data_IF_066177575432
#
_entry.id   IF_066177575432
#
_cell.length_a   1.000
_cell.length_b   1.000
_cell.length_c   1.000
_cell.angle_alpha   90.00
_cell.angle_beta   90.00
_cell.angle_gamma   90.00
#
_symmetry.space_group_name_H-M   'P 1'
#
loop_
_entity.id
_entity.type
_entity.pdbx_description
1 polymer ?
#
# COMPACT_ATOMS: atom_id res chain seq x y z
N UNK A 1 -79.67 16.17 -1.97
CA UNK A 1 -79.26 15.09 -2.08
C UNK A 1 -77.36 15.14 -2.17
N UNK A 2 -76.76 14.16 -1.48
CA UNK A 2 -75.40 13.22 -1.64
C UNK A 2 -74.13 14.28 -1.89
N UNK A 3 -73.15 14.12 -1.12
CA UNK A 3 -71.93 14.10 -0.35
C UNK A 3 -70.95 14.04 -1.78
N UNK A 4 -69.39 14.58 -1.63
CA UNK A 4 -68.56 14.13 -0.56
C UNK A 4 -66.95 14.55 -1.02
N UNK A 5 -66.30 14.83 0.11
CA UNK A 5 -64.80 15.10 0.10
C UNK A 5 -63.96 15.81 -1.29
N UNK A 6 -62.86 16.30 -0.84
CA UNK A 6 -61.78 16.07 0.27
C UNK A 6 -61.14 17.22 0.91
N UNK A 7 -60.86 17.30 2.02
CA UNK A 7 -59.75 17.92 3.26
C UNK A 7 -58.57 17.76 2.66
N UNK A 8 -58.20 19.34 2.78
CA UNK A 8 -56.55 19.75 2.55
C UNK A 8 -56.41 20.76 2.72
N UNK A 9 -56.67 21.75 3.65
CA UNK A 9 -55.36 21.96 4.78
C UNK A 9 -54.05 22.18 3.80
N UNK A 10 -53.38 23.24 4.24
CA UNK A 10 -52.40 23.37 4.46
C UNK A 10 -51.53 24.68 4.45
N UNK A 11 -51.84 25.74 5.43
CA UNK A 11 -50.86 26.89 5.15
C UNK A 11 -49.48 26.75 5.85
N UNK A 12 -48.74 25.87 4.75
CA UNK A 12 -46.59 25.94 4.96
C UNK A 12 -46.63 26.24 4.24
N UNK A 13 -45.99 27.21 3.49
CA UNK A 13 -45.16 28.06 4.28
C UNK A 13 -43.50 27.16 4.59
N UNK A 14 -43.24 27.61 3.53
CA UNK A 14 -41.54 26.53 3.10
C UNK A 14 -41.26 26.58 4.03
N UNK A 15 -40.86 25.43 5.08
CA UNK A 15 -39.85 24.98 6.21
C UNK A 15 -39.12 24.05 5.76
N UNK A 16 -38.50 23.88 4.62
CA UNK A 16 -36.98 23.38 4.61
C UNK A 16 -35.98 23.87 4.44
N UNK A 17 -36.02 25.37 3.81
CA UNK A 17 -34.37 26.29 3.83
C UNK A 17 -34.13 26.42 5.07
N UNK A 18 -35.00 26.74 6.45
CA UNK A 18 -34.24 26.96 7.47
C UNK A 18 -34.16 26.31 8.53
N UNK A 19 -34.95 24.43 8.30
CA UNK A 19 -34.20 23.35 8.35
C UNK A 19 -33.02 22.78 7.88
N UNK A 20 -32.57 23.17 6.60
CA UNK A 20 -31.64 23.20 6.04
C UNK A 20 -30.22 24.13 6.51
N UNK A 21 -30.99 25.18 6.64
CA UNK A 21 -29.79 26.03 7.61
C UNK A 21 -29.02 25.58 8.96
N UNK A 22 -30.25 24.72 9.97
CA UNK A 22 -30.03 24.43 10.57
C UNK A 22 -29.48 23.25 10.89
N UNK A 23 -29.53 22.10 9.88
CA UNK A 23 -28.52 21.27 9.69
C UNK A 23 -26.87 21.88 9.80
N UNK A 24 -26.94 22.66 8.76
CA UNK A 24 -25.63 23.30 8.25
C UNK A 24 -24.77 23.72 9.51
N UNK A 25 -25.48 24.22 10.52
CA UNK A 25 -25.11 25.13 11.59
C UNK A 25 -24.84 23.76 12.89
N UNK A 26 -25.49 22.63 12.76
CA UNK A 26 -24.99 21.65 13.81
C UNK A 26 -24.24 20.82 13.68
N UNK A 27 -23.72 20.58 12.22
CA UNK A 27 -22.58 19.67 11.81
C UNK A 27 -21.56 20.25 11.48
N UNK A 28 -21.76 22.22 11.42
CA UNK A 28 -20.12 23.04 11.08
C UNK A 28 -19.62 22.40 9.79
N UNK A 29 -20.23 21.90 8.22
CA UNK A 29 -19.83 22.15 7.09
C UNK A 29 -20.85 22.53 6.13
N UNK A 30 -20.45 23.08 5.22
CA UNK A 30 -21.08 23.84 3.79
C UNK A 30 -21.40 22.81 2.98
N UNK A 31 -22.20 23.05 2.19
CA UNK A 31 -23.07 22.32 1.37
C UNK A 31 -22.40 22.01 -0.13
N UNK A 32 -21.57 22.98 -0.24
CA UNK A 32 -20.65 22.39 -1.41
C UNK A 32 -19.44 21.02 -0.86
N UNK A 33 -19.42 20.32 0.14
CA UNK A 33 -18.92 19.16 0.84
C UNK A 33 -19.52 18.31 1.07
N UNK A 34 -21.01 18.18 0.36
CA UNK A 34 -21.69 17.37 0.07
C UNK A 34 -21.69 16.58 -1.61
N UNK A 35 -20.80 17.52 -2.60
CA UNK A 35 -21.16 17.93 -4.14
C UNK A 35 -19.20 17.07 -4.66
N UNK A 36 -18.61 17.29 -3.44
CA UNK A 36 -17.18 17.08 -4.66
C UNK A 36 -16.73 15.85 -3.84
N UNK A 37 -16.02 14.57 -5.32
CA UNK A 37 -15.59 13.65 -5.10
C UNK A 37 -15.69 12.73 -4.34
N UNK A 38 -16.44 11.60 -4.78
CA UNK A 38 -16.84 10.50 -3.98
C UNK A 38 -15.30 9.58 -4.35
N UNK A 39 -14.39 9.58 -4.20
CA UNK A 39 -13.37 9.00 -4.38
C UNK A 39 -12.53 8.35 -3.35
N UNK A 40 -13.06 8.93 -1.78
CA UNK A 40 -12.14 8.52 -0.60
C UNK A 40 -13.73 8.21 0.48
N UNK A 41 -13.86 6.80 -0.05
CA UNK A 41 -15.33 6.61 1.20
C UNK A 41 -15.22 6.74 2.77
N UNK A 42 -16.02 7.81 3.01
CA UNK A 42 -16.88 7.68 4.27
C UNK A 42 -16.78 6.54 5.13
N UNK A 43 -16.52 6.39 6.18
CA UNK A 43 -16.85 5.36 7.09
C UNK A 43 -17.55 5.82 8.54
N UNK A 44 -19.27 5.35 8.37
CA UNK A 44 -19.41 4.78 9.50
C UNK A 44 -19.20 5.22 10.85
N UNK A 45 -19.56 6.42 11.48
CA UNK A 45 -19.81 6.92 13.08
C UNK A 45 -19.17 5.38 14.22
N UNK A 46 -17.85 6.33 14.26
CA UNK A 46 -18.14 6.30 15.93
C UNK A 46 -17.18 5.45 16.82
N UNK A 47 -16.87 4.10 16.17
CA UNK A 47 -16.10 3.52 17.13
C UNK A 47 -14.69 2.96 16.41
N UNK A 48 -13.40 4.16 16.49
CA UNK A 48 -12.44 3.89 15.97
C UNK A 48 -10.99 4.38 16.70
N UNK A 49 -9.87 4.08 17.01
CA UNK A 49 -8.74 4.83 17.30
C UNK A 49 -8.47 5.60 16.71
N UNK A 50 -8.20 6.90 17.57
CA UNK A 50 -8.26 8.26 16.63
C UNK A 50 -6.33 8.24 16.59
N UNK A 51 -6.03 8.58 15.63
CA UNK A 51 -4.18 8.79 15.20
C UNK A 51 -4.22 9.93 14.60
N UNK A 52 -2.76 10.46 15.64
CA UNK A 52 -2.65 12.10 14.79
C UNK A 52 -1.66 11.60 13.39
N UNK A 53 -1.55 13.16 13.38
CA UNK A 53 -0.78 13.04 12.20
C UNK A 53 0.88 12.57 11.92
N UNK A 54 1.21 12.92 13.40
CA UNK A 54 2.72 12.35 13.71
C UNK A 54 2.29 10.14 13.91
N UNK A 55 1.35 9.54 14.41
CA UNK A 55 1.21 8.48 13.98
C UNK A 55 1.50 8.07 13.24
N UNK A 56 0.34 8.24 12.33
CA UNK A 56 0.52 8.29 10.73
C UNK A 56 1.79 8.27 10.17
N UNK A 57 2.44 8.98 10.17
CA UNK A 57 3.72 9.49 9.33
C UNK A 57 5.05 9.06 10.23
N UNK A 58 4.78 8.63 11.25
CA UNK A 58 5.51 7.41 12.28
C UNK A 58 5.42 6.08 11.50
N UNK A 59 4.31 5.52 11.04
CA UNK A 59 3.44 4.65 10.01
C UNK A 59 4.34 3.98 8.98
N UNK A 60 4.58 5.51 8.65
CA UNK A 60 4.69 5.42 6.56
C UNK A 60 6.49 5.66 6.95
N UNK A 61 7.03 6.30 7.86
CA UNK A 61 8.69 6.15 7.97
C UNK A 61 9.06 4.87 7.83
N UNK A 62 8.30 4.02 9.09
CA UNK A 62 8.75 2.20 9.71
C UNK A 62 8.66 1.74 8.20
N UNK A 63 7.06 1.91 7.96
CA UNK A 63 7.21 0.97 6.76
C UNK A 63 7.96 0.95 5.47
N UNK A 64 7.90 2.36 5.07
CA UNK A 64 9.70 3.01 3.99
C UNK A 64 10.71 1.85 4.67
N UNK A 65 11.01 2.36 5.76
CA UNK A 65 12.36 1.34 6.00
C UNK A 65 12.25 0.53 5.79
N UNK A 66 11.51 -0.85 6.32
CA UNK A 66 11.18 -2.30 6.11
C UNK A 66 11.19 -2.68 4.55
N UNK A 67 10.19 -1.34 3.94
CA UNK A 67 9.95 -2.36 2.73
C UNK A 67 11.00 -1.56 1.46
N UNK A 68 12.30 -0.84 2.44
CA UNK A 68 13.55 -0.70 1.53
C UNK A 68 14.43 -1.84 1.97
N UNK A 69 14.28 -2.31 3.20
CA UNK A 69 15.01 -3.64 3.91
C UNK A 69 15.22 -4.76 2.85
N UNK A 70 13.66 -5.03 2.96
CA UNK A 70 12.85 -6.47 1.76
C UNK A 70 13.32 -5.91 0.23
N UNK A 71 12.99 -4.87 -0.22
CA UNK A 71 13.77 -4.46 -1.93
C UNK A 71 14.96 -4.53 -1.32
N UNK A 72 15.87 -4.56 -0.75
CA UNK A 72 17.62 -4.52 -0.82
C UNK A 72 17.99 -5.85 -0.89
N UNK A 73 17.19 -7.11 0.19
CA UNK A 73 17.05 -7.90 0.04
C UNK A 73 17.04 -9.10 -1.10
N UNK A 74 16.13 -8.79 -2.08
CA UNK A 74 15.59 -9.21 -3.34
C UNK A 74 16.44 -9.01 -4.35
N UNK A 75 17.19 -7.44 -4.31
CA UNK A 75 18.22 -7.08 -5.07
C UNK A 75 19.31 -7.91 -4.95
N UNK A 76 19.86 -8.23 -4.11
CA UNK A 76 21.65 -9.24 -3.90
C UNK A 76 20.46 -10.64 -3.69
N UNK A 77 19.93 -11.26 -3.94
CA UNK A 77 19.27 -12.16 -4.60
C UNK A 77 19.75 -11.89 -5.56
N UNK A 78 19.14 -11.11 -6.55
CA UNK A 78 19.53 -10.87 -8.12
C UNK A 78 20.92 -10.98 -8.83
N UNK A 79 21.58 -10.18 -7.47
CA UNK A 79 23.33 -9.84 -7.97
C UNK A 79 23.92 -11.32 -7.67
N UNK A 80 23.20 -12.25 -6.55
CA UNK A 80 23.59 -12.87 -6.47
C UNK A 80 23.98 -13.79 -8.08
N UNK A 81 23.36 -13.94 -8.96
CA UNK A 81 23.38 -14.22 -10.13
C UNK A 81 24.59 -13.78 -11.03
N UNK A 82 25.31 -12.79 -10.44
CA UNK A 82 26.76 -11.59 -10.90
C UNK A 82 27.84 -12.64 -10.95
N UNK A 83 28.17 -13.51 -9.53
CA UNK A 83 29.05 -14.40 -9.18
C UNK A 83 29.17 -15.70 -9.98
N UNK A 84 28.19 -16.06 -10.45
CA UNK A 84 27.74 -16.91 -11.41
C UNK A 84 28.41 -17.12 -12.90
N UNK A 85 28.11 -15.96 -13.18
CA UNK A 85 28.26 -15.25 -14.50
C UNK A 85 29.88 -15.60 -14.56
N UNK A 86 30.30 -14.28 -13.83
CA UNK A 86 31.82 -14.19 -14.05
C UNK A 86 33.11 -14.59 -13.97
N UNK A 87 32.62 -15.92 -12.84
CA UNK A 87 33.65 -17.07 -12.78
C UNK A 87 33.16 -17.88 -13.19
N UNK A 88 33.01 -19.01 -14.01
CA UNK A 88 32.53 -20.29 -14.98
C UNK A 88 33.63 -21.01 -14.55
N UNK A 89 34.58 -21.31 -14.34
CA UNK A 89 35.94 -22.28 -14.76
C UNK A 89 36.30 -22.41 -12.63
N UNK A 90 36.22 -21.61 -11.70
CA UNK A 90 36.40 -21.44 -10.54
C UNK A 90 35.10 -21.30 -9.64
N UNK A 91 34.91 -22.53 -9.41
CA UNK A 91 34.06 -23.10 -8.41
C UNK A 91 34.12 -23.00 -7.20
N UNK A 92 35.00 -22.22 -6.38
CA UNK A 92 35.20 -21.88 -5.36
C UNK A 92 34.66 -20.35 -5.32
N UNK A 93 35.36 -19.75 -6.28
CA UNK A 93 35.15 -18.26 -6.07
C UNK A 93 33.97 -17.83 -6.26
N UNK A 94 32.86 -18.51 -7.11
CA UNK A 94 32.01 -18.81 -7.44
C UNK A 94 30.58 -18.45 -6.47
N UNK A 95 31.09 -20.01 -5.42
CA UNK A 95 30.06 -20.26 -4.44
C UNK A 95 30.43 -19.49 -3.46
N UNK A 96 31.61 -18.70 -3.36
CA UNK A 96 31.88 -17.84 -2.53
C UNK A 96 31.16 -16.65 -2.74
N UNK A 97 30.88 -16.13 -3.75
CA UNK A 97 30.34 -14.93 -4.06
C UNK A 97 28.68 -14.62 -4.23
N UNK A 98 27.89 -15.79 -4.71
CA UNK A 98 26.74 -16.15 -4.25
C UNK A 98 26.49 -16.01 -2.60
N UNK A 99 27.32 -17.00 -2.23
CA UNK A 99 26.87 -17.31 -0.53
C UNK A 99 27.05 -15.83 0.00
N UNK A 100 28.02 -14.98 -0.19
CA UNK A 100 27.97 -13.35 0.39
C UNK A 100 27.04 -12.93 0.41
N UNK A 101 26.35 -12.52 -1.41
CA UNK A 101 25.28 -11.87 -1.49
C UNK A 101 24.18 -12.56 -1.11
N UNK A 102 23.62 -13.90 -0.75
CA UNK A 102 22.58 -14.49 -0.34
C UNK A 102 22.91 -14.02 0.83
N UNK A 103 23.82 -14.22 1.68
CA UNK A 103 24.06 -13.82 3.39
C UNK A 103 23.51 -12.33 3.44
N UNK A 104 24.12 -11.55 2.38
CA UNK A 104 24.22 -9.91 2.56
C UNK A 104 22.34 -9.87 2.52
N UNK A 105 21.44 -10.39 1.73
CA UNK A 105 20.14 -10.53 1.26
C UNK A 105 19.48 -10.88 2.57
N UNK A 106 19.91 -11.88 3.06
CA UNK A 106 19.10 -12.51 4.50
C UNK A 106 19.29 -11.44 5.59
N UNK A 107 20.45 -11.18 5.66
CA UNK A 107 20.67 -10.18 6.76
C UNK A 107 19.92 -8.66 6.76
N UNK A 108 19.63 -8.07 5.39
CA UNK A 108 18.42 -7.32 4.96
C UNK A 108 17.19 -7.53 5.38
N UNK A 109 16.66 -8.42 5.00
CA UNK A 109 15.76 -8.94 5.22
C UNK A 109 15.31 -9.08 6.41
N UNK A 110 16.27 -9.80 7.40
CA UNK A 110 15.86 -9.84 8.80
C UNK A 110 16.01 -8.21 9.46
N UNK A 111 16.96 -7.55 9.38
CA UNK A 111 16.89 -6.18 9.74
C UNK A 111 15.70 -5.38 9.94
N UNK A 112 15.08 -5.77 8.42
CA UNK A 112 13.93 -5.31 7.81
C UNK A 112 12.52 -5.49 9.28
N UNK A 113 12.86 -6.69 9.40
CA UNK A 113 11.89 -7.87 10.17
C UNK A 113 11.88 -7.15 11.55
N UNK A 114 13.30 -6.89 11.95
CA UNK A 114 13.19 -6.42 13.16
C UNK A 114 13.03 -4.97 13.21
N UNK A 115 12.86 -4.03 12.28
CA UNK A 115 12.17 -2.90 12.93
C UNK A 115 10.74 -2.88 12.33
N UNK A 116 10.16 -4.29 12.39
CA UNK A 116 8.98 -4.34 12.09
C UNK A 116 7.90 -4.53 13.98
N UNK A 117 9.23 -4.27 14.62
CA UNK A 117 8.38 -5.23 16.21
C UNK A 117 7.10 -3.48 16.72
N UNK A 118 6.61 -4.09 17.63
CA UNK A 118 4.46 -3.83 17.71
C UNK A 118 3.93 -2.49 18.01
N UNK A 119 5.07 -1.62 17.88
CA UNK A 119 4.63 0.00 18.31
C UNK A 119 3.53 0.14 17.45
N UNK A 120 3.53 -0.26 16.17
CA UNK A 120 2.62 0.32 15.14
C UNK A 120 1.27 -0.58 14.71
N UNK A 121 1.73 -1.85 15.35
CA UNK A 121 0.55 -3.59 15.24
C UNK A 121 -0.57 -2.58 15.74
N UNK A 122 -1.23 -2.01 16.53
CA UNK A 122 -2.25 -0.96 17.00
C UNK A 122 -3.04 -0.48 15.71
N UNK A 123 -2.37 0.10 14.89
CA UNK A 123 -2.51 0.68 13.33
C UNK A 123 -3.01 0.08 12.29
N UNK A 124 -2.67 -1.00 12.46
CA UNK A 124 -3.01 -2.58 11.31
C UNK A 124 -3.98 -2.53 11.88
N UNK A 125 -4.48 -3.07 13.08
CA UNK A 125 -5.75 -4.16 13.66
C UNK A 125 -7.09 -2.81 14.09
N UNK A 126 -6.94 -1.71 14.10
CA UNK A 126 -7.87 -0.91 14.75
C UNK A 126 -8.13 -0.10 13.30
N UNK A 127 -9.92 0.31 13.36
CA UNK A 127 -10.32 1.70 12.37
C UNK A 127 -9.85 2.87 12.87
N UNK A 128 -8.77 3.50 11.78
CA UNK A 128 -8.55 4.48 12.24
C UNK A 128 -9.22 5.72 12.08
N UNK A 129 -9.57 6.76 13.20
CA UNK A 129 -10.04 7.98 12.79
C UNK A 129 -9.02 9.21 12.50
N UNK A 130 -9.24 8.91 11.45
CA UNK A 130 -8.34 10.63 10.76
C UNK A 130 -8.81 12.53 11.25
N UNK A 131 -8.56 12.86 12.43
CA UNK A 131 -9.29 14.36 11.31
C UNK A 131 -10.01 14.51 10.15
N UNK A 132 -10.75 15.26 9.51
CA UNK A 132 -11.22 15.14 8.47
C UNK A 132 -10.32 15.66 7.54
N UNK A 133 -9.94 17.15 8.24
CA UNK A 133 -8.78 17.79 7.04
C UNK A 133 -7.54 17.36 6.77
N UNK A 134 -7.14 16.05 7.52
CA UNK A 134 -6.14 15.53 7.66
C UNK A 134 -6.08 14.19 7.05
N UNK A 135 -7.12 13.69 6.42
CA UNK A 135 -7.65 12.58 5.71
C UNK A 135 -7.77 12.87 4.19
N UNK A 136 -8.42 13.90 3.78
CA UNK A 136 -8.30 14.58 2.82
C UNK A 136 -6.99 14.90 2.26
N UNK A 137 -6.19 15.89 3.10
CA UNK A 137 -4.42 15.97 2.60
C UNK A 137 -4.18 14.67 2.32
N UNK A 138 -4.20 13.33 2.96
CA UNK A 138 -4.00 12.05 2.99
C UNK A 138 -3.96 11.51 1.72
N UNK A 139 -5.65 11.59 1.15
CA UNK A 139 -5.79 11.46 0.55
C UNK A 139 -5.38 11.92 -1.32
N UNK A 140 -5.02 13.06 -0.72
CA UNK A 140 -4.25 13.97 -2.02
C UNK A 140 -3.02 13.61 -2.02
N UNK A 141 -2.38 13.38 -1.36
CA UNK A 141 -0.74 12.73 -1.19
C UNK A 141 -0.91 11.39 -1.96
N UNK A 142 -1.72 10.79 -1.41
CA UNK A 142 -1.67 9.32 -2.14
C UNK A 142 -2.25 9.01 -3.53
N UNK A 143 -3.05 10.20 -3.95
CA UNK A 143 -3.77 10.34 -5.54
C UNK A 143 -2.19 10.83 -6.00
N UNK A 144 -1.33 11.91 -5.35
CA UNK A 144 -0.42 12.50 -6.12
C UNK A 144 0.91 11.43 -6.51
N UNK A 145 1.35 10.48 -4.71
CA UNK A 145 2.42 9.59 -4.77
C UNK A 145 1.97 8.49 -5.39
N UNK A 146 0.49 7.98 -5.87
CA UNK A 146 0.43 6.89 -6.58
C UNK A 146 0.76 6.97 -7.81
N UNK A 147 0.86 8.08 -8.88
CA UNK A 147 0.37 8.29 -10.13
C UNK A 147 2.46 8.39 -10.29
N UNK A 148 3.19 9.25 -9.20
CA UNK A 148 4.78 9.04 -8.94
C UNK A 148 5.02 7.47 -9.04
N UNK A 149 4.26 6.71 -8.59
CA UNK A 149 4.97 5.48 -7.91
C UNK A 149 4.96 4.20 -9.35
N UNK A 150 3.57 4.61 -9.71
CA UNK A 150 3.21 3.94 -10.58
C UNK A 150 3.95 4.43 -12.40
N UNK A 151 5.06 5.76 -12.56
CA UNK A 151 5.58 6.06 -13.69
C UNK A 151 7.23 5.72 -12.94
N UNK A 152 7.84 5.41 -11.83
CA UNK A 152 8.48 4.44 -11.31
C UNK A 152 8.16 2.78 -11.65
N UNK A 153 7.30 2.07 -10.95
CA UNK A 153 7.00 1.29 -10.89
C UNK A 153 7.06 0.12 -12.41
N UNK A 154 6.37 0.90 -13.50
CA UNK A 154 6.26 0.54 -14.72
C UNK A 154 7.54 -0.03 -15.29
N UNK A 155 8.46 0.86 -15.50
CA UNK A 155 10.07 1.09 -15.98
C UNK A 155 10.62 -0.51 -15.02
N UNK A 156 10.64 -0.21 -13.92
CA UNK A 156 11.15 -0.85 -13.50
C UNK A 156 10.62 -2.71 -13.73
N UNK A 157 8.86 -2.92 -13.58
CA UNK A 157 8.38 -4.09 -14.39
C UNK A 157 9.22 -4.23 -15.37
N UNK A 158 9.66 -3.18 -15.99
CA UNK A 158 9.55 -3.71 -18.01
C UNK A 158 11.19 -4.35 -17.92
N UNK A 159 12.13 -3.37 -17.06
CA UNK A 159 13.39 -3.85 -16.73
C UNK A 159 13.63 -4.71 -16.46
N UNK A 160 12.78 -5.64 -15.39
CA UNK A 160 12.40 -6.52 -14.44
C UNK A 160 12.30 -8.14 -15.73
N UNK A 161 11.15 -7.78 -16.55
CA UNK A 161 10.53 -8.70 -17.08
C UNK A 161 11.67 -8.88 -18.68
N UNK A 162 12.50 -8.28 -18.81
CA UNK A 162 13.19 -7.86 -20.32
C UNK A 162 14.45 -8.81 -19.52
N UNK A 163 14.85 -8.38 -18.21
CA UNK A 163 15.78 -9.59 -17.97
C UNK A 163 15.98 -10.70 -17.28
N UNK A 164 14.38 -11.04 -16.93
CA UNK A 164 13.96 -12.91 -17.48
C UNK A 164 13.82 -12.93 -18.72
N UNK A 165 13.64 -12.30 -19.49
CA UNK A 165 13.07 -12.71 -21.09
C UNK A 165 14.45 -13.04 -21.85
N UNK A 166 15.74 -12.33 -21.32
CA UNK A 166 17.29 -11.85 -21.81
C UNK A 166 17.64 -13.57 -21.62
N UNK A 167 17.37 -14.26 -19.59
CA UNK A 167 18.10 -15.12 -19.58
C UNK A 167 17.47 -16.37 -19.98
N UNK A 168 16.04 -16.38 -20.06
CA UNK A 168 15.36 -17.37 -20.92
C UNK A 168 15.91 -18.05 -21.87
N UNK A 169 15.98 -16.51 -22.67
CA UNK A 169 16.72 -16.69 -24.36
C UNK A 169 18.21 -17.11 -23.92
N UNK A 170 18.91 -16.75 -22.74
CA UNK A 170 20.46 -17.69 -22.85
C UNK A 170 20.32 -18.61 -22.93
N UNK A 171 19.11 -19.29 -21.96
CA UNK A 171 19.13 -20.73 -21.58
C UNK A 171 18.93 -21.85 -22.93
N UNK A 172 18.03 -21.57 -23.66
CA UNK A 172 17.34 -21.52 -24.91
C UNK A 172 18.30 -21.73 -25.98
N UNK A 173 19.55 -21.01 -26.01
CA UNK A 173 20.64 -21.20 -26.54
C UNK A 173 20.72 -19.71 -28.10
N UNK A 174 19.90 -19.30 -27.51
CA UNK A 174 19.48 -17.67 -28.84
C UNK A 174 20.84 -16.62 -28.61
N UNK A 175 21.44 -16.53 -27.60
CA UNK A 175 22.52 -15.70 -26.64
C UNK A 175 23.86 -16.48 -26.10
N UNK A 176 24.83 -16.36 -26.43
CA UNK A 176 25.97 -16.57 -26.28
C UNK A 176 26.44 -16.27 -24.87
N UNK A 177 26.56 -17.44 -23.50
CA UNK A 177 27.25 -16.53 -22.39
C UNK A 177 28.18 -16.10 -22.69
N UNK A 178 28.19 -15.12 -21.97
CA UNK A 178 29.48 -14.09 -21.93
C UNK A 178 29.07 -12.96 -21.18
N UNK A 179 30.56 -12.45 -20.52
CA UNK A 179 30.42 -11.22 -19.13
C UNK A 179 29.79 -10.00 -19.53
N UNK A 180 28.70 -10.18 -20.45
CA UNK A 180 27.87 -9.23 -20.87
C UNK A 180 26.39 -9.46 -19.89
N UNK A 181 26.67 -10.64 -19.46
CA UNK A 181 25.20 -11.24 -18.38
C UNK A 181 25.07 -10.97 -17.26
N UNK A 182 26.60 -9.94 -16.93
CA UNK A 182 26.29 -9.43 -15.57
C UNK A 182 25.61 -8.27 -15.41
N UNK A 183 25.53 -7.38 -17.01
CA UNK A 183 24.63 -6.45 -16.75
C UNK A 183 23.11 -6.36 -16.84
N UNK A 184 22.96 -7.68 -17.14
CA UNK A 184 21.25 -8.22 -17.27
C UNK A 184 21.11 -8.84 -15.62
N UNK A 185 22.01 -9.22 -15.21
CA UNK A 185 21.72 -9.56 -13.55
C UNK A 185 21.54 -7.65 -12.77
N UNK A 186 22.41 -6.79 -13.21
CA UNK A 186 22.58 -5.76 -12.54
C UNK A 186 21.37 -5.09 -12.64
N UNK A 187 20.54 -5.14 -14.04
CA UNK A 187 19.27 -4.24 -14.72
C UNK A 187 18.35 -5.49 -13.69
N UNK A 188 18.44 -6.41 -13.62
CA UNK A 188 17.15 -7.40 -12.86
C UNK A 188 17.35 -6.83 -11.74
N UNK A 189 18.41 -6.48 -11.15
CA UNK A 189 18.71 -6.26 -9.55
C UNK A 189 17.82 -4.83 -9.18
N UNK A 190 17.98 -3.91 -9.86
CA UNK A 190 17.21 -2.14 -9.94
C UNK A 190 15.93 -2.56 -10.27
N UNK A 191 15.39 -3.40 -11.19
CA UNK A 191 14.00 -3.28 -11.34
C UNK A 191 13.46 -3.98 -10.19
N UNK A 192 13.84 -5.36 -9.99
CA UNK A 192 13.33 -5.04 -8.26
C UNK A 192 12.92 -4.88 -7.21
N UNK A 193 14.41 -4.28 -7.18
CA UNK A 193 14.30 -3.39 -5.91
C UNK A 193 13.62 -1.89 -6.27
N UNK A 194 13.24 -1.49 -7.74
CA UNK A 194 12.25 -0.42 -7.54
C UNK A 194 10.89 -1.07 -7.41
N UNK A 195 10.45 -1.93 -7.92
CA UNK A 195 9.30 -2.60 -8.00
C UNK A 195 8.99 -2.96 -6.41
N UNK A 196 9.59 -3.81 -6.18
CA UNK A 196 9.73 -4.33 -4.25
C UNK A 196 8.97 -2.95 -3.35
N UNK A 197 10.26 -2.02 -3.58
CA UNK A 197 9.60 -0.74 -2.69
C UNK A 197 8.50 0.23 -3.28
N UNK A 198 8.18 0.14 -4.70
CA UNK A 198 6.88 0.94 -4.83
C UNK A 198 6.27 0.11 -4.48
N UNK A 199 5.89 -1.37 -4.60
CA UNK A 199 4.98 -1.77 -4.44
C UNK A 199 4.36 -1.61 -2.37
N UNK A 200 5.78 -2.07 -1.75
CA UNK A 200 5.25 -1.95 -0.18
C UNK A 200 5.14 -0.29 -0.09
N UNK A 201 5.48 0.32 -0.65
CA UNK A 201 5.00 1.91 -0.39
C UNK A 201 4.09 1.87 -0.67
N UNK A 202 3.32 1.59 -1.59
CA UNK A 202 2.10 1.81 -2.32
C UNK A 202 0.95 1.15 -1.62
N UNK A 203 1.37 -0.13 -0.95
CA UNK A 203 0.20 -0.97 -0.11
C UNK A 203 0.34 -0.05 1.24
N UNK A 204 1.29 -0.03 1.69
CA UNK A 204 1.25 1.21 3.25
C UNK A 204 0.22 2.23 2.91
N UNK A 205 0.31 2.75 1.71
CA UNK A 205 -0.85 4.06 1.54
C UNK A 205 -2.08 3.83 1.77
N UNK A 206 -2.30 2.88 1.25
CA UNK A 206 -3.34 2.03 0.51
C UNK A 206 -4.17 1.86 1.88
N UNK A 207 -3.35 0.99 2.64
CA UNK A 207 -3.71 0.26 3.56
C UNK A 207 -4.64 1.81 5.39
N UNK A 208 -3.55 3.24 4.98
CA UNK A 208 -3.79 4.18 5.93
C UNK A 208 -5.27 4.75 5.17
N UNK A 209 -5.51 4.85 3.29
CA UNK A 209 -6.66 5.55 3.37
C UNK A 209 -7.87 4.80 2.82
N UNK A 210 -7.65 3.13 2.72
CA UNK A 210 -8.72 2.03 2.59
C UNK A 210 -8.67 1.36 4.03
N UNK A 211 -8.31 1.95 5.06
CA UNK A 211 -8.19 1.38 6.50
C UNK A 211 -9.35 0.56 6.93
N UNK A 212 -10.62 1.06 6.72
CA UNK A 212 -12.35 0.64 7.14
C UNK A 212 -11.78 -0.66 6.06
N UNK A 213 -11.98 -0.92 4.51
CA UNK A 213 -12.02 -2.29 4.14
C UNK A 213 -10.71 -3.09 4.83
N UNK A 214 -9.37 -3.07 5.44
CA UNK A 214 -8.67 -4.00 5.63
C UNK A 214 -9.08 -4.33 6.99
N UNK A 215 -9.52 -3.48 7.95
CA UNK A 215 -9.59 -3.72 8.99
C UNK A 215 -11.19 -4.59 9.40
N UNK A 216 -12.64 -4.16 8.64
CA UNK A 216 -12.91 -4.78 8.28
C UNK A 216 -13.26 -6.07 8.09
N UNK A 217 -12.40 -6.59 7.36
CA UNK A 217 -11.80 -7.84 6.38
C UNK A 217 -11.15 -8.69 7.76
N UNK A 218 -10.59 -8.13 8.91
CA UNK A 218 -9.41 -8.70 10.03
C UNK A 218 -11.00 -8.96 11.11
N UNK A 219 -11.71 -7.92 11.78
CA UNK A 219 -12.43 -8.20 12.47
C UNK A 219 -13.20 -9.27 12.09
N UNK A 220 -14.01 -9.55 10.57
CA UNK A 220 -15.01 -10.53 10.01
C UNK A 220 -13.63 -11.80 10.60
N UNK A 221 -13.03 -11.67 10.11
CA UNK A 221 -12.13 -13.23 10.16
C UNK A 221 -11.98 -13.13 12.52
N UNK A 222 -11.67 -12.58 12.43
CA UNK A 222 -11.54 -12.44 14.12
C UNK A 222 -13.08 -13.32 14.42
N UNK A 223 -13.70 -12.44 14.34
CA UNK A 223 -15.03 -12.72 14.93
C UNK A 223 -15.63 -13.60 14.66
N UNK A 224 -14.99 -14.60 13.32
CA UNK A 224 -15.68 -15.92 12.79
C UNK A 224 -14.76 -17.18 13.93
N UNK A 225 -13.50 -16.76 14.17
CA UNK A 225 -12.72 -17.40 14.71
C UNK A 225 -12.95 -17.45 16.14
N UNK A 226 -13.49 -16.67 16.54
CA UNK A 226 -13.93 -16.23 18.28
C UNK A 226 -15.58 -17.28 18.36
N UNK A 227 -16.37 -17.08 17.39
CA UNK A 227 -17.51 -17.78 17.13
C UNK A 227 -17.17 -19.40 17.22
N UNK A 228 -16.11 -19.63 16.20
CA UNK A 228 -15.63 -21.29 16.26
C UNK A 228 -15.56 -21.64 17.33
N UNK A 229 -14.93 -21.24 18.03
CA UNK A 229 -14.17 -21.75 20.12
C UNK A 229 -14.78 -21.94 20.72
N UNK A 230 -16.55 -20.76 20.49
CA UNK A 230 -17.43 -21.00 21.66
C UNK A 230 -18.72 -22.30 21.51
N UNK A 231 -18.37 -21.98 20.34
CA UNK A 231 -19.71 -23.62 19.71
C UNK A 231 -18.44 -25.25 19.62
#
# INVERSE_FOLDING_TARGET
MHRRRAERENNQGYPETEKLLQLSNIFGVSVDYLLKDDTCKEGTEEKGYYVSKEMAQGFLMKESRVSRSVAVGFMFWALAGIPFCMFPNHSSWRLLGMGVFIFLGICAVVIGMFHDQDTYAVLKQEVLLFDYEYRKELCREYQVRRKKYGFVAVPCCILFVAGIVALAATKRGYLPWSEYHAFIFLGLAAGLLGFVYTAGMLDAYEQLVENEKYTGRLLFKLRKKIRTKID
#
